data_IF_438973391216
#
_entry.id   IF_438973391216
#
_cell.length_a   1.000
_cell.length_b   1.000
_cell.length_c   1.000
_cell.angle_alpha   90.00
_cell.angle_beta   90.00
_cell.angle_gamma   90.00
#
_symmetry.space_group_name_H-M   'P 1'
#
loop_
_entity.id
_entity.type
_entity.pdbx_description
1 polymer ?
#
# COMPACT_ATOMS: atom_id res chain seq x y z
N UNK A 1 -2.03 13.57 3.13
CA UNK A 1 -1.18 12.66 2.90
C UNK A 1 -0.01 12.68 1.79
N UNK A 2 1.23 12.13 2.66
CA UNK A 2 2.45 12.24 1.77
C UNK A 2 3.01 11.15 0.93
N UNK A 3 3.33 11.85 -0.02
CA UNK A 3 3.81 10.83 -1.29
C UNK A 3 4.83 9.67 -0.79
N UNK A 4 5.38 9.92 0.46
CA UNK A 4 6.72 8.75 0.44
C UNK A 4 5.40 7.71 0.82
N UNK A 5 4.26 8.25 2.02
CA UNK A 5 3.62 6.89 2.64
C UNK A 5 2.38 6.11 1.30
N UNK A 6 2.09 7.00 0.32
CA UNK A 6 1.53 6.75 -0.75
C UNK A 6 2.18 5.71 -1.73
N UNK A 7 3.70 6.01 -2.22
CA UNK A 7 4.71 5.68 -2.52
C UNK A 7 4.86 4.57 -1.81
N UNK A 8 5.12 4.34 -0.95
CA UNK A 8 5.50 2.54 0.25
C UNK A 8 4.39 1.60 -0.05
N UNK A 9 2.86 2.44 0.08
CA UNK A 9 1.67 1.47 -0.16
C UNK A 9 1.52 0.90 -1.47
N UNK A 10 2.17 1.83 -2.29
CA UNK A 10 2.06 1.27 -4.37
C UNK A 10 3.62 0.17 -4.45
N UNK A 11 4.00 0.29 -3.63
CA UNK A 11 5.51 -0.68 -3.88
C UNK A 11 4.46 -1.64 -3.27
N UNK A 12 3.96 -1.95 -2.10
CA UNK A 12 4.55 -3.16 -1.27
C UNK A 12 3.03 -3.96 -2.12
N UNK A 13 2.00 -3.20 -2.70
CA UNK A 13 0.55 -3.44 -3.09
C UNK A 13 1.11 -4.53 -4.40
N UNK A 14 2.23 -3.49 -5.49
CA UNK A 14 2.67 -3.82 -6.77
C UNK A 14 3.42 -5.22 -6.73
N UNK A 15 4.32 -4.81 -5.62
CA UNK A 15 5.05 -6.12 -5.31
C UNK A 15 4.61 -7.47 -5.10
N UNK A 16 3.57 -7.27 -4.29
CA UNK A 16 2.68 -8.43 -3.60
C UNK A 16 1.90 -8.57 -4.47
N UNK A 17 1.30 -8.16 -5.87
CA UNK A 17 0.54 -8.82 -6.45
C UNK A 17 0.98 -9.60 -7.69
N UNK A 18 0.34 -10.66 -8.35
CA UNK A 18 0.73 -11.54 -9.54
C UNK A 18 2.03 -10.65 -10.22
N UNK A 19 1.10 -9.94 -11.20
CA UNK A 19 1.75 -9.25 -12.33
C UNK A 19 3.18 -8.23 -11.88
N UNK A 20 3.06 -8.11 -10.52
CA UNK A 20 4.39 -6.88 -9.93
C UNK A 20 5.50 -8.21 -10.16
N UNK A 21 4.94 -10.06 -9.22
CA UNK A 21 6.38 -10.67 -8.99
C UNK A 21 6.96 -11.37 -10.46
N UNK A 22 6.02 -11.72 -11.20
CA UNK A 22 5.62 -11.81 -12.98
C UNK A 22 7.32 -10.91 -13.35
N UNK A 23 7.18 -9.29 -13.59
CA UNK A 23 7.69 -8.82 -14.55
C UNK A 23 9.28 -8.31 -13.47
N UNK A 24 9.12 -8.61 -11.57
CA UNK A 24 10.28 -8.91 -11.50
C UNK A 24 11.16 -10.22 -12.24
N UNK A 25 10.26 -11.08 -11.68
CA UNK A 25 11.24 -12.36 -12.32
C UNK A 25 11.68 -12.58 -13.67
N UNK A 26 10.79 -11.73 -14.27
CA UNK A 26 11.46 -11.82 -16.03
C UNK A 26 12.08 -10.50 -15.70
N UNK A 27 12.72 -9.97 -15.15
CA UNK A 27 13.63 -8.72 -15.20
C UNK A 27 15.01 -9.06 -14.99
N UNK A 28 14.92 -10.18 -14.05
CA UNK A 28 15.79 -10.77 -13.13
C UNK A 28 16.54 -12.06 -14.15
N UNK A 29 15.59 -12.53 -14.47
CA UNK A 29 16.02 -13.37 -15.31
C UNK A 29 17.04 -13.22 -17.07
N UNK A 30 15.91 -11.80 -17.24
CA UNK A 30 16.94 -10.90 -18.51
C UNK A 30 18.33 -11.14 -17.92
N UNK A 31 18.81 -10.47 -16.37
CA UNK A 31 20.04 -10.34 -16.33
C UNK A 31 20.97 -11.80 -16.16
N UNK A 32 20.35 -12.54 -15.65
CA UNK A 32 20.77 -14.51 -15.84
C UNK A 32 21.00 -14.48 -17.35
N UNK A 33 20.28 -14.28 -18.66
CA UNK A 33 20.75 -14.60 -19.75
C UNK A 33 22.09 -13.67 -20.47
N UNK A 34 22.04 -12.34 -19.40
CA UNK A 34 22.94 -11.74 -20.21
C UNK A 34 24.20 -12.19 -19.05
N UNK A 35 24.34 -13.00 -17.90
CA UNK A 35 25.50 -13.74 -17.44
C UNK A 35 25.84 -14.73 -18.36
N UNK A 36 25.10 -15.43 -18.91
CA UNK A 36 25.50 -16.28 -19.80
C UNK A 36 26.02 -16.34 -20.94
N UNK A 37 26.29 -14.88 -21.54
CA UNK A 37 26.90 -14.59 -22.78
C UNK A 37 25.87 -14.00 -23.76
N UNK A 38 24.55 -14.15 -23.76
CA UNK A 38 23.37 -14.08 -24.16
C UNK A 38 23.36 -12.46 -24.95
N UNK A 39 24.08 -11.77 -24.96
CA UNK A 39 24.54 -10.30 -25.19
C UNK A 39 23.75 -9.20 -24.79
N UNK A 40 24.07 -8.08 -24.81
CA UNK A 40 24.41 -6.79 -23.79
C UNK A 40 22.66 -6.02 -23.72
N UNK A 41 21.79 -6.69 -24.64
CA UNK A 41 20.66 -6.34 -24.98
C UNK A 41 19.70 -6.87 -23.65
N UNK A 42 20.15 -7.61 -23.17
CA UNK A 42 19.67 -8.56 -22.19
C UNK A 42 19.78 -7.97 -20.67
N UNK A 43 20.87 -7.22 -20.77
CA UNK A 43 21.61 -6.14 -19.96
C UNK A 43 20.65 -5.25 -19.45
N UNK A 44 20.28 -4.45 -20.49
CA UNK A 44 19.36 -3.49 -20.89
C UNK A 44 18.00 -3.36 -20.45
N UNK A 45 17.56 -4.68 -21.23
CA UNK A 45 15.94 -4.98 -20.46
C UNK A 45 15.97 -5.73 -19.21
N UNK A 46 16.98 -6.35 -18.36
CA UNK A 46 16.39 -6.21 -16.99
C UNK A 46 16.80 -5.39 -16.39
N UNK A 47 18.01 -4.41 -16.76
CA UNK A 47 17.87 -2.74 -15.79
C UNK A 47 16.82 -2.00 -15.85
N UNK A 48 15.91 -1.91 -16.91
CA UNK A 48 14.63 -1.31 -17.33
C UNK A 48 13.38 -2.26 -16.70
N UNK A 49 13.33 -3.04 -16.86
CA UNK A 49 12.24 -4.05 -16.30
C UNK A 49 12.51 -3.63 -14.92
N UNK A 50 13.67 -3.73 -14.12
CA UNK A 50 13.69 -3.74 -12.18
C UNK A 50 13.47 -2.51 -12.09
N UNK A 51 13.80 -1.27 -12.78
CA UNK A 51 14.15 0.24 -12.30
C UNK A 51 12.60 0.97 -12.31
N UNK A 52 12.19 0.59 -13.48
CA UNK A 52 10.84 1.34 -14.43
C UNK A 52 9.88 1.18 -13.06
N UNK A 53 9.48 -0.16 -12.83
CA UNK A 53 8.45 -0.18 -11.82
C UNK A 53 8.28 1.06 -10.79
N UNK A 54 9.85 0.82 -9.74
CA UNK A 54 9.94 1.53 -9.08
C UNK A 54 9.80 2.92 -9.27
N UNK A 55 10.64 3.62 -10.33
CA UNK A 55 10.38 4.42 -11.07
C UNK A 55 9.10 5.39 -11.09
N UNK A 56 8.18 4.78 -12.22
CA UNK A 56 6.97 4.86 -12.04
C UNK A 56 6.20 4.45 -11.30
N UNK A 57 6.19 3.94 -10.32
CA UNK A 57 5.18 3.88 -9.06
C UNK A 57 5.65 5.29 -8.20
N UNK A 58 7.09 5.71 -8.20
CA UNK A 58 7.51 6.78 -7.36
C UNK A 58 6.37 8.14 -8.32
N UNK A 59 6.43 8.02 -9.41
CA UNK A 59 6.12 9.33 -10.28
C UNK A 59 4.63 9.34 -10.08
N UNK A 60 3.81 8.10 -10.00
CA UNK A 60 2.26 8.05 -10.36
C UNK A 60 2.19 8.74 -8.43
N UNK A 61 2.44 7.73 -7.44
CA UNK A 61 2.74 8.59 -6.15
C UNK A 61 3.03 9.76 -6.11
N UNK A 62 3.52 10.69 -6.47
CA UNK A 62 3.81 12.31 -5.96
C UNK A 62 2.89 12.50 -7.16
N UNK A 63 2.51 12.46 -8.22
CA UNK A 63 1.28 13.20 -8.86
C UNK A 63 -0.07 12.80 -8.01
N UNK A 64 -0.14 11.55 -7.88
CA UNK A 64 -1.33 11.08 -6.80
C UNK A 64 -1.64 12.17 -5.84
N UNK A 65 -0.41 12.38 -4.93
CA UNK A 65 -0.39 13.05 -3.51
C UNK A 65 -0.87 14.55 -4.03
N UNK A 66 -0.28 15.24 -5.41
CA UNK A 66 -0.83 16.52 -5.63
C UNK A 66 -1.84 16.69 -6.43
N UNK A 67 -2.46 15.76 -7.02
CA UNK A 67 -3.49 16.17 -8.11
C UNK A 67 -4.67 15.58 -7.67
N UNK A 68 -5.01 14.52 -6.54
CA UNK A 68 -5.86 14.08 -5.83
C UNK A 68 -6.64 14.93 -5.18
N UNK A 69 -7.96 15.65 -4.78
CA UNK A 69 -8.12 16.02 -4.10
C UNK A 69 -8.90 15.39 -2.77
N UNK A 70 -9.15 14.24 -2.90
CA UNK A 70 -9.40 13.46 -1.69
C UNK A 70 -8.11 13.06 -0.38
N UNK A 71 -6.92 13.43 -1.02
CA UNK A 71 -5.59 13.90 0.11
C UNK A 71 -5.15 15.49 0.14
N UNK A 72 -6.05 16.29 -0.57
CA UNK A 72 -6.24 17.58 -0.16
C UNK A 72 -6.79 17.96 1.36
N UNK A 73 -8.03 17.08 1.09
CA UNK A 73 -8.74 17.75 2.41
C UNK A 73 -8.49 16.67 3.63
N UNK A 74 -8.81 17.05 5.11
CA UNK A 74 -7.95 16.13 6.06
C UNK A 74 -9.22 15.34 5.82
N UNK A 75 -9.17 13.82 6.16
CA UNK A 75 -10.07 13.11 6.36
C UNK A 75 -9.74 12.42 7.76
N UNK A 76 -10.57 12.81 8.69
CA UNK A 76 -11.19 12.09 9.72
C UNK A 76 -11.04 10.84 10.02
N UNK A 77 -10.62 9.90 10.75
CA UNK A 77 -10.99 8.54 10.97
C UNK A 77 -10.98 8.50 12.22
N UNK A 78 -12.07 7.63 12.92
CA UNK A 78 -12.42 7.38 13.94
C UNK A 78 -12.98 5.58 14.19
N UNK A 79 -12.05 4.97 14.89
CA UNK A 79 -12.58 3.72 15.00
C UNK A 79 -12.94 3.59 16.21
N UNK A 80 -14.03 2.53 16.09
CA UNK A 80 -15.26 2.30 17.13
C UNK A 80 -15.39 0.70 17.05
N UNK A 81 -15.89 0.38 17.72
CA UNK A 81 -16.83 -1.53 18.17
C UNK A 81 -16.84 -1.83 16.64
N UNK A 82 -18.34 -1.16 15.74
CA UNK A 82 -18.50 -1.38 15.01
C UNK A 82 -18.33 -1.21 13.64
N UNK A 83 -16.67 -0.34 13.47
CA UNK A 83 -16.23 -0.08 12.34
C UNK A 83 -15.30 0.93 12.34
N UNK A 84 -14.81 1.57 10.97
CA UNK A 84 -14.16 2.81 10.85
C UNK A 84 -15.31 3.96 10.21
N UNK A 85 -15.17 4.87 10.94
CA UNK A 85 -16.03 6.24 10.48
C UNK A 85 -15.16 7.18 9.91
N UNK A 86 -15.06 7.08 8.28
CA UNK A 86 -14.66 8.28 7.90
C UNK A 86 -15.12 9.43 7.54
N UNK A 87 -14.84 10.49 8.09
CA UNK A 87 -15.41 11.75 7.96
C UNK A 87 -14.41 12.36 6.95
N UNK A 88 -15.09 13.37 6.22
CA UNK A 88 -14.58 14.09 4.86
C UNK A 88 -16.08 15.42 4.78
N UNK A 89 -15.52 16.55 5.89
CA UNK A 89 -16.16 17.31 5.23
C UNK A 89 -17.48 17.27 5.99
N UNK A 90 -18.47 17.05 5.27
CA UNK A 90 -19.87 17.24 6.11
C UNK A 90 -20.79 15.65 6.12
N UNK A 91 -19.74 14.69 5.35
CA UNK A 91 -20.32 13.77 4.57
C UNK A 91 -19.17 12.22 5.68
N UNK A 92 -20.13 11.73 6.37
CA UNK A 92 -19.60 10.38 7.17
C UNK A 92 -19.70 9.31 6.44
N UNK A 93 -18.92 8.21 6.71
CA UNK A 93 -19.01 7.09 5.82
C UNK A 93 -18.81 5.91 6.94
N UNK A 94 -19.39 4.85 7.13
CA UNK A 94 -18.92 3.93 8.15
C UNK A 94 -18.65 2.43 7.35
N UNK A 95 -17.80 2.02 7.72
CA UNK A 95 -17.23 1.02 6.84
C UNK A 95 -16.66 -0.57 8.57
N UNK A 96 -18.00 -1.10 8.04
CA UNK A 96 -18.13 -2.01 9.50
C UNK A 96 -16.93 -3.04 9.39
N UNK A 97 -16.71 -3.80 10.58
CA UNK A 97 -15.17 -5.12 10.43
C UNK A 97 -15.49 -5.58 9.77
N UNK A 98 -16.35 -6.37 9.53
CA UNK A 98 -16.53 -7.74 9.17
C UNK A 98 -16.89 -7.43 7.48
N UNK A 99 -16.77 -5.98 6.98
CA UNK A 99 -16.75 -6.17 5.70
C UNK A 99 -15.54 -6.07 5.30
N UNK A 100 -14.49 -5.81 6.46
CA UNK A 100 -13.52 -5.01 5.86
C UNK A 100 -12.27 -6.58 4.92
N UNK A 101 -12.03 -6.25 4.11
CA UNK A 101 -10.95 -7.33 3.20
C UNK A 101 -10.14 -7.68 3.89
N UNK A 102 -9.10 -7.17 4.17
CA UNK A 102 -8.09 -7.56 4.86
C UNK A 102 -6.79 -6.27 5.75
N UNK A 103 -6.12 -6.43 6.71
CA UNK A 103 -5.36 -5.18 6.86
C UNK A 103 -4.02 -5.74 7.12
N UNK A 104 -3.41 -5.33 6.51
CA UNK A 104 -1.57 -4.78 6.67
C UNK A 104 -1.26 -4.04 6.89
N UNK A 105 0.43 -4.19 7.56
CA UNK A 105 1.34 -2.91 7.90
C UNK A 105 2.31 -3.08 7.18
N UNK A 106 3.09 -1.71 6.82
CA UNK A 106 4.37 -1.26 5.88
C UNK A 106 4.98 -0.65 7.30
N UNK A 107 6.69 -0.43 6.70
CA UNK A 107 7.38 0.10 8.09
C UNK A 107 6.51 1.75 8.25
N UNK A 108 5.85 2.40 7.63
CA UNK A 108 5.54 3.48 7.69
C UNK A 108 3.55 3.79 8.01
N UNK A 109 2.88 2.45 7.51
CA UNK A 109 1.40 2.78 7.68
C UNK A 109 0.82 1.92 8.03
N UNK A 110 -0.41 1.70 8.50
CA UNK A 110 -1.32 0.46 8.57
C UNK A 110 -2.19 0.65 7.37
N UNK A 111 -2.74 -0.14 6.79
CA UNK A 111 -3.20 -0.54 5.13
C UNK A 111 -4.37 -0.85 5.85
N UNK A 112 -5.47 -0.63 5.63
CA UNK A 112 -6.83 -1.34 6.06
C UNK A 112 -7.52 -1.62 4.41
N UNK A 113 -7.61 -2.65 4.15
CA UNK A 113 -8.35 -2.99 2.55
C UNK A 113 -10.30 -3.13 3.13
N UNK A 114 -11.08 -2.57 2.63
CA UNK A 114 -12.17 -2.47 2.30
C UNK A 114 -12.42 -3.45 0.83
N UNK A 115 -11.76 -3.48 -0.28
CA UNK A 115 -12.00 -4.55 -1.16
C UNK A 115 -10.76 -4.61 -1.38
N UNK A 116 -10.72 -5.95 -2.53
CA UNK A 116 -9.16 -6.40 -3.01
C UNK A 116 -8.97 -4.93 -3.77
N UNK A 117 -9.57 -4.01 -3.63
CA UNK A 117 -8.77 -2.40 -4.84
C UNK A 117 -8.56 -1.49 -4.37
N UNK A 118 -9.54 -0.92 -3.31
CA UNK A 118 -9.41 0.28 -2.34
C UNK A 118 -9.37 -0.32 -1.11
N UNK A 119 -8.73 0.88 -0.35
CA UNK A 119 -7.62 0.44 0.66
C UNK A 119 -7.52 2.08 1.61
N UNK A 120 -8.03 2.10 3.25
CA UNK A 120 -7.85 3.29 3.75
C UNK A 120 -5.73 2.92 3.74
N UNK A 121 -5.21 4.21 4.41
CA UNK A 121 -3.95 4.25 4.67
C UNK A 121 -3.78 4.69 5.84
N UNK A 122 -3.29 4.36 6.56
CA UNK A 122 -3.36 5.04 8.15
C UNK A 122 -1.60 5.74 8.37
N UNK A 123 -0.92 6.20 7.85
CA UNK A 123 0.53 6.96 8.62
C UNK A 123 0.77 6.71 10.08
N UNK A 124 1.67 5.96 10.01
CA UNK A 124 2.15 5.54 11.71
C UNK A 124 2.70 7.23 12.53
N UNK A 125 3.00 8.15 11.73
CA UNK A 125 3.18 9.40 12.32
C UNK A 125 2.17 9.99 12.74
N UNK A 126 0.79 10.00 11.61
CA UNK A 126 -0.20 10.45 12.18
C UNK A 126 -0.56 9.57 13.43
N UNK A 127 -1.12 8.49 13.40
CA UNK A 127 -1.25 7.76 14.75
C UNK A 127 -0.68 7.85 16.06
N UNK A 128 0.69 8.38 15.69
CA UNK A 128 1.04 8.46 17.16
C UNK A 128 1.51 7.44 17.90
N UNK A 129 1.34 7.69 19.42
CA UNK A 129 1.00 6.73 20.34
C UNK A 129 -0.28 6.13 20.03
N UNK A 130 -1.16 6.38 19.57
CA UNK A 130 -2.58 5.62 18.85
C UNK A 130 -2.35 4.35 18.30
N UNK A 131 -1.03 4.68 17.76
CA UNK A 131 -1.05 3.14 16.96
C UNK A 131 -1.15 1.70 17.52
N UNK A 132 -0.68 1.67 18.78
CA UNK A 132 -1.09 0.81 19.20
C UNK A 132 -2.05 -0.25 19.52
N UNK A 133 -3.24 1.06 19.93
CA UNK A 133 -4.80 0.82 20.45
C UNK A 133 -5.78 0.76 18.82
N UNK A 134 -4.53 1.23 18.23
CA UNK A 134 -5.49 0.84 16.28
C UNK A 134 -5.32 -0.36 16.04
N UNK A 135 -4.07 -1.05 16.16
CA UNK A 135 -3.93 -2.76 16.13
C UNK A 135 -4.49 -3.11 16.63
N UNK A 136 -4.99 -2.93 18.36
CA UNK A 136 -5.44 -3.95 18.58
C UNK A 136 -6.68 -3.68 18.59
N UNK A 137 -7.87 -2.84 18.24
CA UNK A 137 -9.07 -2.69 17.80
C UNK A 137 -9.17 -3.56 16.49
N UNK A 138 -8.18 -3.57 15.66
CA UNK A 138 -8.16 -4.25 13.97
C UNK A 138 -8.44 -5.50 14.55
N UNK A 139 -7.17 -6.32 15.45
CA UNK A 139 -6.83 -7.13 15.47
C UNK A 139 -8.06 -8.07 16.12
N UNK A 140 -8.50 -7.68 17.40
CA UNK A 140 -9.78 -7.60 17.97
C UNK A 140 -11.23 -8.02 17.23
N UNK A 141 -11.78 -7.18 15.86
CA UNK A 141 -12.66 -6.83 15.74
C UNK A 141 -12.58 -7.57 14.27
N UNK A 142 -10.98 -7.98 13.54
CA UNK A 142 -10.70 -8.80 12.33
C UNK A 142 -10.52 -10.09 12.48
N UNK A 143 -11.06 -11.36 11.49
CA UNK A 143 -10.54 -12.65 11.94
C UNK A 143 -9.15 -12.58 11.54
N UNK A 144 -8.34 -13.37 12.47
CA UNK A 144 -6.87 -13.39 12.74
C UNK A 144 -6.07 -13.71 10.81
N UNK A 145 -6.72 -14.39 10.10
CA UNK A 145 -6.28 -14.69 8.38
C UNK A 145 -6.50 -13.86 7.95
N UNK A 146 -6.93 -12.24 8.14
CA UNK A 146 -7.44 -11.48 7.40
C UNK A 146 -6.32 -10.15 8.21
N UNK A 147 -5.58 -10.24 8.86
CA UNK A 147 -4.85 -9.10 9.50
C UNK A 147 -3.30 -9.49 9.48
N UNK A 148 -2.38 -9.23 9.20
CA UNK A 148 -1.13 -9.03 8.62
C UNK A 148 -0.29 -7.97 8.93
N UNK A 149 -0.38 -7.47 10.44
CA UNK A 149 0.06 -6.01 10.68
C UNK A 149 1.35 -6.95 11.61
N UNK A 150 2.59 -5.94 11.34
CA UNK A 150 3.43 -6.58 12.09
C UNK A 150 3.84 -5.24 13.24
N UNK A 151 3.88 -5.49 14.37
CA UNK A 151 4.16 -4.98 15.33
C UNK A 151 5.71 -4.06 14.93
#
# INVERSE_FOLDING_TARGET
MNTQVLYDYMLRHTYTSPLGLVATMLGFLALLFFLKGAGGLYLVIGIVMIVYLPWNLFLTARKQAITNEAFQRPLHYTFAEEGVYVSQGETVQMQAWKDMYKAISTPRSIVLYTSKVNASVFPRADLGDDTALVIELISTHMPPRKVKIRQ
#
